data_IF_281664657447
#
_entry.id   IF_281664657447
#
_cell.length_a   1.000
_cell.length_b   1.000
_cell.length_c   1.000
_cell.angle_alpha   90.00
_cell.angle_beta   90.00
_cell.angle_gamma   90.00
#
_symmetry.space_group_name_H-M   'P 1'
#
loop_
_entity.id
_entity.type
_entity.pdbx_description
1 polymer ?
#
# COMPACT_ATOMS: atom_id res chain seq x y z
N UNK A 1 -4.51 6.95 8.22
CA UNK A 1 -4.29 7.23 7.04
C UNK A 1 -3.28 6.18 6.67
N UNK A 2 -3.34 5.87 4.88
CA UNK A 2 -2.90 4.67 4.59
C UNK A 2 -1.65 5.60 3.73
N UNK A 3 -0.73 4.81 3.77
CA UNK A 3 0.33 4.90 3.10
C UNK A 3 1.00 3.38 2.49
N UNK A 4 1.72 3.85 0.88
CA UNK A 4 2.14 2.72 0.31
C UNK A 4 3.42 2.84 0.65
N UNK A 5 4.20 3.53 1.15
CA UNK A 5 6.18 3.49 1.69
C UNK A 5 6.14 3.72 3.13
N UNK A 6 7.03 3.00 3.78
CA UNK A 6 7.22 3.23 4.88
C UNK A 6 8.26 4.61 5.09
N UNK A 7 7.89 5.13 6.54
CA UNK A 7 8.19 6.38 7.42
C UNK A 7 9.76 6.75 6.93
N UNK A 8 10.39 6.12 6.79
CA UNK A 8 12.13 6.03 6.72
C UNK A 8 12.07 6.66 5.01
N UNK A 9 11.30 6.01 4.02
CA UNK A 9 11.67 6.90 2.66
C UNK A 9 10.75 7.98 2.55
N UNK A 10 9.53 9.00 3.99
CA UNK A 10 9.54 9.98 3.19
C UNK A 10 10.15 11.55 3.16
N UNK A 11 11.47 11.36 3.46
CA UNK A 11 12.41 12.31 3.25
C UNK A 11 12.59 12.40 1.79
N UNK A 12 11.93 11.88 0.75
CA UNK A 12 11.99 11.35 -0.56
C UNK A 12 10.45 12.49 -0.96
N UNK A 13 9.92 12.18 -0.30
CA UNK A 13 8.46 12.46 -0.44
C UNK A 13 8.25 13.74 -0.50
N UNK A 14 8.67 14.56 1.17
CA UNK A 14 8.28 15.72 1.48
C UNK A 14 9.44 16.99 1.06
N UNK A 15 9.42 18.09 0.59
CA UNK A 15 10.28 18.94 0.47
C UNK A 15 11.60 19.11 0.90
N UNK A 16 11.22 19.25 2.07
CA UNK A 16 12.62 19.07 3.45
C UNK A 16 12.28 18.43 5.18
N UNK A 17 13.64 17.47 4.99
CA UNK A 17 13.39 16.73 6.17
C UNK A 17 12.75 16.89 7.20
N UNK A 18 13.16 17.82 7.82
CA UNK A 18 12.48 18.44 9.09
C UNK A 18 10.78 18.66 8.72
N UNK A 19 10.02 18.50 8.17
CA UNK A 19 9.08 18.65 7.42
C UNK A 19 8.37 17.64 7.97
N UNK A 20 9.14 16.69 6.97
CA UNK A 20 8.86 14.62 7.52
C UNK A 20 8.62 14.29 8.81
N UNK A 21 9.54 14.47 9.35
CA UNK A 21 9.89 14.01 10.71
C UNK A 21 8.57 14.71 11.77
N UNK A 22 8.40 15.97 11.69
CA UNK A 22 7.24 16.99 12.35
C UNK A 22 5.89 15.91 11.97
N UNK A 23 5.75 15.68 10.56
CA UNK A 23 4.77 14.74 10.20
C UNK A 23 4.72 13.73 10.67
N UNK A 24 5.19 12.79 10.84
CA UNK A 24 5.49 11.25 11.19
C UNK A 24 5.38 11.29 12.81
N UNK A 25 6.05 12.53 13.55
CA UNK A 25 5.56 12.43 14.83
C UNK A 25 4.31 12.75 15.65
N UNK A 26 4.00 13.98 14.54
CA UNK A 26 2.15 14.04 15.08
C UNK A 26 1.20 12.90 14.64
N UNK A 27 1.73 12.59 13.76
CA UNK A 27 0.96 11.23 13.37
C UNK A 27 0.73 9.71 13.87
N UNK A 28 2.27 9.71 14.28
CA UNK A 28 2.19 8.54 15.58
C UNK A 28 1.94 8.91 16.51
N UNK A 29 2.06 9.67 17.18
CA UNK A 29 1.64 9.94 18.71
C UNK A 29 0.54 9.30 19.84
N UNK A 30 -0.40 9.34 18.77
CA UNK A 30 -1.70 8.61 19.08
C UNK A 30 -2.66 7.96 18.04
N UNK A 31 -1.77 7.49 17.45
CA UNK A 31 -1.95 5.85 16.03
C UNK A 31 -1.68 4.69 16.58
N UNK A 32 -2.28 3.70 16.33
CA UNK A 32 -1.24 2.15 16.21
C UNK A 32 -1.21 2.19 14.56
N UNK A 33 0.35 1.63 14.23
CA UNK A 33 0.96 1.69 13.45
C UNK A 33 0.51 -0.15 12.84
N UNK A 34 -0.66 -0.47 11.64
CA UNK A 34 -0.66 -1.76 11.06
C UNK A 34 0.14 -1.92 9.97
N UNK A 35 0.86 -2.53 9.89
CA UNK A 35 1.85 -2.62 8.82
C UNK A 35 1.32 -4.36 8.19
N UNK A 36 0.71 -3.63 6.40
CA UNK A 36 -0.08 -4.62 5.73
C UNK A 36 0.99 -5.14 4.95
N UNK A 37 0.79 -6.54 4.79
CA UNK A 37 1.54 -7.62 3.77
C UNK A 37 0.52 -8.25 2.84
N UNK A 38 1.11 -8.95 1.68
CA UNK A 38 0.08 -9.98 0.94
C UNK A 38 0.20 -9.22 -0.37
N UNK A 39 -0.54 -10.19 -1.19
CA UNK A 39 -0.91 -9.95 -2.46
C UNK A 39 -1.94 -8.64 -2.95
N UNK A 40 -1.94 -8.35 -3.81
CA UNK A 40 -2.86 -6.97 -3.79
C UNK A 40 -4.12 -7.93 -4.28
N UNK A 41 -5.11 -7.46 -3.76
CA UNK A 41 -6.55 -8.00 -3.97
C UNK A 41 -7.21 -7.74 -5.73
N UNK A 42 -6.17 -6.50 -5.99
CA UNK A 42 -7.17 -6.72 -7.49
C UNK A 42 -6.47 -7.31 -8.54
N UNK A 43 -5.11 -7.88 -8.14
CA UNK A 43 -4.13 -8.68 -8.73
C UNK A 43 -4.93 -10.22 -9.04
N UNK A 44 -5.34 -10.23 -7.74
CA UNK A 44 -6.32 -11.67 -7.14
C UNK A 44 -7.68 -11.76 -8.21
N UNK A 45 -7.90 -10.71 -8.24
CA UNK A 45 -9.33 -10.76 -8.82
C UNK A 45 -9.28 -10.87 -10.04
N UNK A 46 -8.36 -9.94 -11.04
CA UNK A 46 -8.23 -10.11 -12.35
C UNK A 46 -7.40 -11.47 -12.53
N UNK A 47 -6.89 -12.45 -11.54
CA UNK A 47 -6.44 -13.64 -11.80
C UNK A 47 -7.47 -14.64 -11.84
N UNK A 48 -8.46 -14.83 -11.31
CA UNK A 48 -9.37 -15.44 -11.06
C UNK A 48 -10.33 -15.25 -11.77
N UNK A 49 -11.04 -14.27 -12.54
CA UNK A 49 -11.69 -13.99 -14.18
C UNK A 49 -10.60 -14.24 -15.16
N UNK A 50 -9.11 -14.34 -15.23
CA UNK A 50 -8.87 -14.91 -15.87
C UNK A 50 -8.76 -16.52 -16.31
N UNK A 51 -8.84 -17.27 -14.98
CA UNK A 51 -8.79 -18.32 -14.80
C UNK A 51 -10.18 -18.81 -15.15
N UNK A 52 -11.40 -18.39 -14.78
CA UNK A 52 -12.23 -18.67 -15.36
C UNK A 52 -13.10 -18.03 -16.68
N UNK A 53 -12.44 -17.74 -17.47
CA UNK A 53 -12.63 -17.39 -18.91
C UNK A 53 -11.72 -18.67 -19.92
N UNK A 54 -10.88 -19.20 -19.42
CA UNK A 54 -10.04 -20.56 -20.05
C UNK A 54 -10.82 -21.49 -19.74
N UNK A 55 -11.86 -21.89 -19.48
CA UNK A 55 -12.71 -23.16 -18.81
C UNK A 55 -14.33 -23.21 -19.99
N UNK A 56 -14.10 -21.63 -20.65
CA UNK A 56 -15.30 -21.74 -21.06
C UNK A 56 -15.34 -21.37 -22.91
N UNK A 57 -13.70 -21.67 -23.33
CA UNK A 57 -13.23 -21.69 -24.55
C UNK A 57 -12.63 -23.00 -25.44
N UNK A 58 -13.08 -24.05 -24.17
CA UNK A 58 -13.07 -25.50 -25.03
C UNK A 58 -14.54 -25.80 -25.67
N UNK A 59 -14.73 -25.27 -26.57
CA UNK A 59 -15.68 -25.90 -27.62
C UNK A 59 -15.47 -25.64 -29.26
#
# INVERSE_FOLDING_TARGET
ITANQPFSAWDSIFPDSMMAVAAIDRLVHHATLMELSGESYRKRAYQRQLQGGKAGSSD
#
